data_IF_278878276984
#
_entry.id   IF_278878276984
#
_cell.length_a   1.000
_cell.length_b   1.000
_cell.length_c   1.000
_cell.angle_alpha   90.00
_cell.angle_beta   90.00
_cell.angle_gamma   90.00
#
_symmetry.space_group_name_H-M   'P 1'
#
loop_
_entity.id
_entity.type
_entity.pdbx_description
1 polymer ?
#
# COMPACT_ATOMS: atom_id res chain seq x y z
N UNK A 1 -15.00 -46.80 48.43
CA UNK A 1 -13.70 -47.02 46.84
C UNK A 1 -14.84 -46.66 46.21
N UNK A 2 -13.98 -45.13 45.92
CA UNK A 2 -13.16 -44.82 44.38
C UNK A 2 -13.86 -45.61 43.21
N UNK A 3 -13.88 -44.66 41.52
CA UNK A 3 -12.97 -43.70 41.72
C UNK A 3 -13.94 -42.38 40.71
N UNK A 4 -13.45 -41.51 40.28
CA UNK A 4 -13.91 -40.04 39.70
C UNK A 4 -13.01 -40.00 37.98
N UNK A 5 -13.86 -40.36 37.10
CA UNK A 5 -12.96 -40.46 35.45
C UNK A 5 -12.41 -39.14 35.06
N UNK A 6 -11.61 -38.96 35.47
CA UNK A 6 -10.79 -37.39 34.42
C UNK A 6 -10.59 -37.86 33.32
N UNK A 7 -10.72 -37.02 32.29
CA UNK A 7 -10.31 -37.47 30.98
C UNK A 7 -9.30 -37.19 30.92
N UNK A 8 -8.08 -38.14 30.41
CA UNK A 8 -6.58 -38.06 30.20
C UNK A 8 -6.13 -37.34 29.10
N UNK A 9 -5.28 -36.51 29.05
CA UNK A 9 -4.94 -35.51 27.90
C UNK A 9 -3.64 -35.99 27.29
N UNK A 10 -3.70 -36.16 26.23
CA UNK A 10 -3.52 -37.02 24.96
C UNK A 10 -1.52 -36.35 25.13
N UNK A 11 -0.92 -37.38 25.62
CA UNK A 11 0.88 -37.54 25.30
C UNK A 11 1.10 -37.10 23.87
N UNK A 12 1.64 -35.75 23.40
CA UNK A 12 2.15 -35.51 22.11
C UNK A 12 3.58 -35.81 21.99
N UNK A 13 3.20 -37.25 21.24
CA UNK A 13 3.98 -38.10 20.94
C UNK A 13 5.03 -36.80 19.69
N UNK A 14 6.35 -37.07 20.12
CA UNK A 14 7.40 -35.73 19.71
C UNK A 14 7.43 -36.08 17.96
N UNK A 15 6.97 -35.34 17.28
CA UNK A 15 6.92 -35.58 15.79
C UNK A 15 8.43 -34.91 15.54
N UNK A 16 9.43 -35.42 14.80
CA UNK A 16 10.70 -35.29 14.21
C UNK A 16 10.93 -34.21 13.63
N UNK A 17 11.47 -32.98 13.78
CA UNK A 17 11.17 -31.72 13.12
C UNK A 17 12.18 -32.33 11.80
N UNK A 18 12.12 -32.38 10.38
CA UNK A 18 12.62 -32.46 9.41
C UNK A 18 12.66 -31.18 8.78
N UNK A 19 14.37 -30.67 9.30
CA UNK A 19 15.13 -29.42 9.35
C UNK A 19 14.76 -29.38 7.81
N UNK A 20 14.15 -27.75 7.50
CA UNK A 20 14.21 -27.34 6.23
C UNK A 20 15.92 -27.48 5.62
N UNK A 21 15.74 -27.24 4.04
CA UNK A 21 17.52 -27.59 4.01
C UNK A 21 18.13 -25.80 3.47
N UNK A 22 19.41 -25.72 4.67
CA UNK A 22 19.88 -24.92 4.68
C UNK A 22 20.32 -23.72 3.86
N UNK A 23 19.60 -23.09 3.06
CA UNK A 23 19.82 -22.07 2.02
C UNK A 23 20.51 -20.93 3.15
N UNK A 24 21.72 -20.58 3.19
CA UNK A 24 22.43 -19.32 3.87
C UNK A 24 21.21 -18.15 3.25
N UNK A 25 20.17 -17.93 3.46
CA UNK A 25 19.66 -16.88 3.30
C UNK A 25 19.32 -15.52 4.73
N UNK A 26 20.74 -15.22 4.52
CA UNK A 26 20.76 -14.19 5.87
C UNK A 26 19.96 -13.28 5.35
N UNK A 27 19.13 -12.79 6.15
CA UNK A 27 18.34 -11.88 5.82
C UNK A 27 18.44 -10.40 6.28
N UNK A 28 19.07 -9.57 5.41
CA UNK A 28 19.78 -8.22 5.85
C UNK A 28 18.71 -7.11 6.50
N UNK A 29 19.00 -7.82 7.91
CA UNK A 29 18.80 -6.78 8.83
C UNK A 29 18.84 -5.30 8.42
N UNK A 30 17.54 -4.34 8.42
CA UNK A 30 17.63 -2.96 8.09
C UNK A 30 18.71 -2.42 9.21
N UNK A 31 19.75 -1.85 8.61
CA UNK A 31 20.95 -0.89 9.77
C UNK A 31 19.81 -0.15 10.12
N UNK A 32 19.17 -0.46 11.39
CA UNK A 32 18.80 1.06 12.60
C UNK A 32 19.66 2.23 12.49
N UNK A 33 20.21 3.17 12.07
CA UNK A 33 20.78 4.11 11.85
C UNK A 33 19.61 4.92 13.26
N UNK A 34 20.86 4.80 14.14
CA UNK A 34 20.68 5.61 15.45
C UNK A 34 20.98 6.88 15.44
N UNK A 35 20.11 7.87 14.11
CA UNK A 35 20.36 8.89 14.42
C UNK A 35 19.85 9.91 15.29
N UNK A 36 20.56 10.44 16.13
CA UNK A 36 20.38 11.84 17.37
C UNK A 36 18.92 12.28 17.07
N UNK A 37 17.90 12.12 18.39
CA UNK A 37 16.79 12.91 19.14
C UNK A 37 15.85 13.40 18.08
N UNK A 38 15.00 12.66 17.16
CA UNK A 38 14.13 12.91 16.18
C UNK A 38 12.92 11.33 16.72
N UNK A 39 11.87 11.92 16.32
CA UNK A 39 10.69 10.81 16.71
C UNK A 39 10.91 9.85 15.59
N UNK A 40 11.15 8.54 15.70
CA UNK A 40 11.30 7.54 14.72
C UNK A 40 10.61 7.37 13.63
N UNK A 41 10.49 8.41 12.74
CA UNK A 41 9.21 8.05 11.61
C UNK A 41 10.15 6.96 11.10
N UNK A 42 8.82 5.84 10.04
CA UNK A 42 9.08 4.97 9.54
C UNK A 42 10.22 5.75 7.71
N UNK A 43 11.44 4.90 7.66
CA UNK A 43 12.28 5.26 6.04
C UNK A 43 10.75 5.75 5.35
N UNK A 44 10.70 7.10 4.72
CA UNK A 44 10.29 7.83 3.93
C UNK A 44 8.87 8.70 4.46
N UNK A 45 8.59 8.43 5.40
CA UNK A 45 7.18 9.56 5.91
C UNK A 45 7.26 10.85 5.92
N UNK A 46 7.32 11.68 5.27
CA UNK A 46 7.40 13.09 4.81
C UNK A 46 6.65 13.81 5.96
N UNK A 47 7.39 14.41 6.63
CA UNK A 47 7.13 15.30 8.52
C UNK A 47 6.48 16.72 7.86
N UNK A 48 7.06 17.05 6.07
CA UNK A 48 6.61 18.17 5.89
C UNK A 48 6.23 18.30 4.84
N UNK A 49 4.63 17.97 4.27
CA UNK A 49 4.15 18.27 3.35
C UNK A 49 3.49 19.94 3.04
N UNK A 50 3.62 20.03 1.76
CA UNK A 50 3.08 21.49 1.53
C UNK A 50 1.70 21.27 1.97
N UNK A 51 1.62 22.81 2.80
CA UNK A 51 0.11 23.00 3.06
C UNK A 51 -0.95 22.82 1.74
N UNK A 52 -0.44 23.47 1.17
CA UNK A 52 -1.31 22.74 -0.28
C UNK A 52 -1.81 21.82 -0.36
N UNK A 53 -1.68 20.73 -0.10
CA UNK A 53 -1.97 19.40 -0.14
C UNK A 53 -3.19 19.10 1.27
N UNK A 54 -4.27 19.91 1.31
CA UNK A 54 -5.44 19.11 1.94
C UNK A 54 -5.79 18.30 1.06
N UNK A 55 -6.95 17.58 2.20
CA UNK A 55 -7.84 16.41 1.74
C UNK A 55 -8.83 17.10 0.30
N UNK A 56 -9.38 18.39 0.71
CA UNK A 56 -9.97 18.93 -0.56
C UNK A 56 -9.32 19.60 -1.64
N UNK A 57 -8.11 19.92 -1.81
CA UNK A 57 -6.97 20.53 -2.41
C UNK A 57 -6.86 18.95 -3.61
N UNK A 58 -6.66 17.99 -2.80
CA UNK A 58 -6.42 16.72 -3.31
C UNK A 58 -7.95 16.35 -4.43
N UNK A 59 -9.19 16.28 -3.81
CA UNK A 59 -10.54 16.07 -4.75
C UNK A 59 -10.39 17.17 -5.93
N UNK A 60 -10.06 18.40 -5.66
CA UNK A 60 -10.08 19.73 -6.71
C UNK A 60 -8.94 19.42 -7.38
N UNK A 61 -7.87 19.32 -7.53
CA UNK A 61 -6.53 18.96 -8.30
C UNK A 61 -6.78 17.75 -9.31
N UNK A 62 -7.67 16.61 -8.70
CA UNK A 62 -7.65 15.30 -9.12
C UNK A 62 -8.84 15.52 -10.45
N UNK A 63 -10.10 16.04 -9.88
CA UNK A 63 -10.67 16.43 -11.02
C UNK A 63 -10.43 17.16 -12.32
N UNK A 64 -9.91 18.60 -11.69
CA UNK A 64 -8.61 19.39 -12.87
C UNK A 64 -7.85 18.46 -13.59
N UNK A 65 -6.87 17.71 -13.35
CA UNK A 65 -5.78 17.18 -13.72
C UNK A 65 -6.08 15.94 -14.99
N UNK A 66 -7.34 14.96 -14.07
CA UNK A 66 -7.57 13.98 -14.89
C UNK A 66 -9.45 14.14 -15.32
N UNK A 67 -9.35 15.92 -15.58
CA UNK A 67 -10.97 15.80 -16.62
C UNK A 67 -11.95 15.06 -16.36
N UNK A 68 -12.13 14.97 -15.09
CA UNK A 68 -13.28 14.02 -14.43
C UNK A 68 -14.68 14.94 -14.59
N UNK A 69 -15.74 14.33 -14.59
CA UNK A 69 -17.05 14.69 -14.77
C UNK A 69 -17.72 14.57 -13.41
N UNK A 70 -16.70 13.56 -12.45
CA UNK A 70 -17.44 13.56 -10.80
C UNK A 70 -16.24 13.82 -9.94
N UNK A 71 -16.55 14.36 -8.77
CA UNK A 71 -15.99 14.53 -7.38
C UNK A 71 -15.75 13.19 -6.98
N UNK A 72 -14.06 12.67 -7.01
CA UNK A 72 -13.69 11.80 -6.24
C UNK A 72 -14.10 11.56 -4.78
N UNK A 73 -14.37 10.05 -4.08
CA UNK A 73 -14.80 9.98 -3.05
C UNK A 73 -13.67 10.31 -2.16
N UNK A 74 -14.18 10.34 -0.87
CA UNK A 74 -13.52 10.80 0.12
C UNK A 74 -12.30 9.49 0.48
N UNK A 75 -12.78 8.48 0.05
CA UNK A 75 -11.42 7.73 0.78
C UNK A 75 -10.72 7.81 -0.19
N UNK A 76 -10.63 7.88 -1.26
CA UNK A 76 -10.22 7.77 -2.57
C UNK A 76 -9.00 9.23 -2.22
N UNK A 77 -9.29 10.46 -2.21
CA UNK A 77 -8.73 11.28 -1.50
C UNK A 77 -7.61 11.28 -0.19
N UNK A 78 -8.60 10.53 0.47
CA UNK A 78 -7.90 10.09 1.90
C UNK A 78 -6.35 9.29 1.79
N UNK A 79 -6.60 8.37 0.99
CA UNK A 79 -5.69 7.32 0.73
C UNK A 79 -4.53 7.96 -0.22
N UNK A 80 -4.81 8.69 -1.34
CA UNK A 80 -3.70 9.42 -2.45
C UNK A 80 -2.92 10.34 -1.35
N UNK A 81 -3.42 11.00 -0.30
CA UNK A 81 -3.13 12.07 0.64
C UNK A 81 -2.19 11.22 1.62
N UNK A 82 -2.55 10.06 1.81
CA UNK A 82 -1.39 9.61 2.75
C UNK A 82 -0.36 8.32 2.17
N UNK A 83 -0.74 8.73 0.80
CA UNK A 83 0.55 7.44 0.07
C UNK A 83 1.62 8.89 -0.61
N UNK A 84 1.21 10.04 -0.39
CA UNK A 84 1.66 11.74 -0.80
C UNK A 84 2.38 11.82 -0.05
N UNK A 85 2.29 11.36 1.22
CA UNK A 85 3.11 11.87 2.42
C UNK A 85 4.12 10.62 2.85
N UNK A 86 4.19 9.62 1.61
CA UNK A 86 5.14 8.38 2.17
C UNK A 86 4.39 7.11 2.97
N UNK A 87 2.76 6.97 3.57
CA UNK A 87 2.67 6.25 4.10
C UNK A 87 2.26 5.06 3.73
N UNK A 88 2.52 3.88 4.16
CA UNK A 88 2.53 2.46 3.48
C UNK A 88 0.68 2.42 3.69
N UNK A 89 0.28 2.10 2.71
CA UNK A 89 -1.70 2.24 2.87
C UNK A 89 -2.20 0.63 2.38
N UNK A 90 -3.41 0.55 3.17
CA UNK A 90 -4.18 -0.95 2.03
C UNK A 90 -5.65 -0.26 2.11
N UNK A 91 -5.99 -0.57 0.69
CA UNK A 91 -7.34 -0.42 0.48
C UNK A 91 -8.41 -1.39 0.30
N UNK A 92 -9.15 -1.65 0.83
CA UNK A 92 -10.42 -2.86 0.28
C UNK A 92 -11.37 -2.10 -0.11
N UNK A 93 -11.70 -2.24 -1.23
CA UNK A 93 -12.56 -1.85 -2.20
C UNK A 93 -12.95 -2.85 -3.02
N UNK A 94 -14.89 -2.70 -3.24
CA UNK A 94 -15.29 -3.35 -3.91
C UNK A 94 -14.56 -3.59 -5.74
N UNK A 95 -14.85 -3.98 -6.67
CA UNK A 95 -14.98 -3.94 -8.06
C UNK A 95 -15.87 -2.76 -8.48
N UNK A 96 -15.32 -2.25 -9.77
CA UNK A 96 -16.16 -0.96 -10.19
C UNK A 96 -16.18 0.32 -9.09
N UNK A 97 -15.42 0.37 -7.89
CA UNK A 97 -15.20 1.63 -6.81
C UNK A 97 -13.96 2.37 -7.29
N UNK A 98 -13.83 2.43 -8.53
CA UNK A 98 -12.61 3.36 -8.54
C UNK A 98 -11.71 3.11 -7.83
N UNK A 99 -10.89 2.10 -7.62
CA UNK A 99 -9.41 1.85 -7.34
C UNK A 99 -8.42 2.31 -8.05
N UNK A 100 -8.54 2.23 -9.52
CA UNK A 100 -7.67 2.91 -10.29
C UNK A 100 -7.35 4.35 -10.75
N UNK A 101 -8.52 4.59 -10.11
CA UNK A 101 -8.06 5.96 -10.08
C UNK A 101 -6.97 7.10 -8.73
N UNK A 102 -6.99 6.20 -7.73
CA UNK A 102 -5.90 6.45 -6.68
C UNK A 102 -4.35 5.76 -7.24
N UNK A 103 -4.18 4.84 -7.70
CA UNK A 103 -2.79 5.10 -8.24
C UNK A 103 -2.59 5.82 -10.08
N UNK A 104 -3.82 6.48 -10.62
CA UNK A 104 -3.34 7.77 -11.90
C UNK A 104 -3.65 8.84 -11.20
N UNK A 105 -4.20 8.87 -10.03
CA UNK A 105 -4.35 10.70 -9.18
C UNK A 105 -2.84 10.46 -7.92
N UNK A 106 -2.40 9.79 -8.02
CA UNK A 106 -0.87 9.75 -7.51
C UNK A 106 0.10 10.21 -8.51
N UNK A 107 -0.44 9.26 -9.70
CA UNK A 107 0.71 9.57 -10.87
C UNK A 107 1.18 11.53 -11.12
N UNK A 108 -0.09 11.88 -11.42
CA UNK A 108 -0.53 13.43 -11.37
C UNK A 108 0.16 14.09 -10.43
N UNK A 109 0.04 13.43 -9.50
CA UNK A 109 0.22 14.57 -7.69
C UNK A 109 1.35 14.69 -7.33
N UNK A 110 2.03 13.54 -7.60
CA UNK A 110 3.70 13.13 -7.16
C UNK A 110 4.28 14.45 -7.43
N UNK A 111 4.31 14.86 -8.26
CA UNK A 111 5.13 15.73 -9.32
C UNK A 111 5.97 15.52 -10.70
N UNK A 112 6.64 16.08 -10.98
CA UNK A 112 7.39 15.45 -12.38
C UNK A 112 8.91 14.85 -11.76
N UNK A 113 8.91 13.79 -12.48
CA UNK A 113 10.42 13.10 -12.25
C UNK A 113 9.72 11.93 -11.20
N UNK A 114 8.71 11.40 -11.37
CA UNK A 114 8.59 10.62 -10.56
C UNK A 114 7.12 9.73 -10.98
N UNK A 115 7.92 8.34 -9.90
CA UNK A 115 7.02 7.09 -11.35
C UNK A 115 6.45 6.17 -9.70
N UNK A 116 5.39 5.93 -10.77
CA UNK A 116 4.38 5.29 -10.08
C UNK A 116 4.57 3.54 -10.53
N UNK A 117 4.83 2.54 -9.90
CA UNK A 117 4.86 1.11 -10.72
C UNK A 117 3.75 0.51 -10.05
N UNK A 118 2.56 0.05 -10.90
CA UNK A 118 1.89 -0.54 -10.37
C UNK A 118 1.89 -2.20 -10.93
N UNK A 119 2.13 -3.58 -10.16
CA UNK A 119 1.82 -4.46 -10.58
C UNK A 119 0.66 -5.07 -9.93
N UNK A 120 0.25 -5.66 -11.49
CA UNK A 120 -0.75 -6.30 -11.84
C UNK A 120 -0.56 -7.88 -12.59
N UNK A 121 -1.24 -8.79 -11.80
CA UNK A 121 -1.36 -10.32 -12.12
C UNK A 121 -2.14 -10.57 -13.16
N UNK A 122 -2.74 -9.53 -13.96
CA UNK A 122 -3.56 -9.41 -14.78
C UNK A 122 -2.80 -9.06 -16.22
N UNK A 123 -2.50 -9.40 -17.17
CA UNK A 123 -1.83 -8.81 -18.45
C UNK A 123 -3.05 -8.00 -18.93
N UNK A 124 -4.04 -9.17 -19.40
CA UNK A 124 -5.20 -8.44 -19.77
C UNK A 124 -6.09 -7.03 -19.24
N UNK A 125 -5.95 -7.02 -17.59
CA UNK A 125 -6.39 -6.21 -16.98
C UNK A 125 -5.20 -4.90 -17.31
N UNK A 126 -3.89 -5.56 -17.05
CA UNK A 126 -2.80 -4.27 -17.49
C UNK A 126 -2.98 -3.46 -18.76
N UNK A 127 -3.32 -4.36 -19.95
CA UNK A 127 -3.76 -3.12 -21.25
C UNK A 127 -4.79 -2.06 -20.91
N UNK A 128 -6.04 -2.80 -20.46
CA UNK A 128 -7.25 -2.08 -20.13
C UNK A 128 -6.63 -0.44 -19.32
N UNK A 129 -6.25 -0.70 -17.90
CA UNK A 129 -5.71 0.41 -17.50
C UNK A 129 -4.79 1.38 -18.10
N UNK A 130 -4.14 0.70 -19.39
CA UNK A 130 -2.78 1.45 -19.69
C UNK A 130 -3.73 2.50 -20.92
N UNK A 131 -4.50 1.96 -21.48
CA UNK A 131 -5.51 2.15 -22.39
C UNK A 131 -6.01 3.53 -21.64
N UNK A 132 -6.84 3.29 -20.68
CA UNK A 132 -7.19 4.23 -19.84
C UNK A 132 -6.24 5.59 -19.78
N UNK A 133 -5.16 5.19 -18.89
CA UNK A 133 -4.72 5.92 -18.62
C UNK A 133 -3.31 7.11 -19.69
N UNK A 134 -3.34 6.22 -20.50
CA UNK A 134 -3.04 7.10 -22.17
C UNK A 134 -4.06 7.88 -21.99
N UNK A 135 -5.23 7.80 -22.18
CA UNK A 135 -6.53 8.70 -22.57
C UNK A 135 -6.34 9.90 -21.55
N UNK A 136 -5.98 9.75 -20.32
CA UNK A 136 -5.67 11.08 -19.31
C UNK A 136 -4.49 11.25 -19.55
N UNK A 137 -3.51 11.22 -20.38
CA UNK A 137 -2.52 12.04 -20.83
C UNK A 137 -1.03 11.57 -19.62
N UNK A 138 -1.34 10.32 -18.89
CA UNK A 138 -0.18 9.85 -18.23
C UNK A 138 0.62 9.58 -18.64
N UNK A 139 2.00 9.96 -19.15
CA UNK A 139 2.98 8.88 -19.98
C UNK A 139 3.58 7.87 -18.92
N UNK A 140 3.51 7.09 -19.66
CA UNK A 140 3.94 5.40 -19.28
C UNK A 140 5.34 5.12 -19.84
#
# INVERSE_FOLDING_TARGET
MVDENTPGTPSISQTTCIAPPETPRKRKEPTIRHATSSPCLQPGIKANLSKNLSVENVKLRLKDLLGLLFTPGDFQAHLIHRILRGYNSFLVAGTGYGKSLVFEGVSKLAGKRKLVIVICPLKALERDQVEHATAKGIKL
#
